data_IF_128854260185
#
_entry.id   IF_128854260185
#
_cell.length_a   1.000
_cell.length_b   1.000
_cell.length_c   1.000
_cell.angle_alpha   90.00
_cell.angle_beta   90.00
_cell.angle_gamma   90.00
#
_symmetry.space_group_name_H-M   'P 1'
#
loop_
_entity.id
_entity.type
_entity.pdbx_description
1 polymer ?
#
# COMPACT_ATOMS: atom_id res chain seq x y z
N UNK A 1 6.02 -6.07 22.49
CA UNK A 1 4.48 -6.01 22.49
C UNK A 1 4.35 -6.46 20.52
N UNK A 2 2.94 -7.34 20.26
CA UNK A 2 3.15 -8.22 19.45
C UNK A 2 1.97 -7.25 18.54
N UNK A 3 2.66 -7.47 17.51
CA UNK A 3 1.66 -7.16 16.25
C UNK A 3 1.18 -8.14 15.49
N UNK A 4 -0.42 -7.84 15.24
CA UNK A 4 -1.10 -8.81 14.74
C UNK A 4 -1.57 -8.76 13.41
N UNK A 5 -1.80 -9.21 12.23
CA UNK A 5 -2.05 -9.11 11.02
C UNK A 5 -3.77 -9.39 10.57
N UNK A 6 -4.49 -8.28 10.43
CA UNK A 6 -6.29 -8.46 10.31
C UNK A 6 -6.58 -8.30 8.90
N UNK A 7 -7.60 -8.98 8.94
CA UNK A 7 -8.56 -8.13 7.43
C UNK A 7 -9.29 -6.95 8.41
N UNK A 8 -9.46 -6.06 8.16
CA UNK A 8 -9.95 -4.73 8.44
C UNK A 8 -11.14 -4.40 8.64
N UNK A 9 -12.39 -4.61 9.19
CA UNK A 9 -13.63 -4.56 9.07
C UNK A 9 -14.04 -3.40 8.38
N UNK A 10 -14.82 -3.29 7.58
CA UNK A 10 -15.64 -1.68 6.65
C UNK A 10 -15.44 -0.44 7.64
N UNK A 11 -16.22 -1.12 8.86
CA UNK A 11 -16.61 0.32 10.00
C UNK A 11 -15.12 0.75 10.20
N UNK A 12 -14.23 -0.01 10.02
CA UNK A 12 -12.91 0.90 10.52
C UNK A 12 -12.04 1.17 9.67
N UNK A 13 -12.38 1.34 8.10
CA UNK A 13 -11.58 1.69 6.81
C UNK A 13 -10.85 3.15 7.27
N UNK A 14 -11.59 4.16 7.46
CA UNK A 14 -11.01 5.43 8.06
C UNK A 14 -9.45 5.24 8.93
N UNK A 15 -9.86 4.39 9.70
CA UNK A 15 -7.93 4.67 10.41
C UNK A 15 -7.09 4.35 9.53
N UNK A 16 -7.37 3.15 8.28
CA UNK A 16 -6.30 2.81 7.39
C UNK A 16 -5.91 3.89 6.34
N UNK A 17 -7.12 4.53 5.91
CA UNK A 17 -6.85 5.69 5.07
C UNK A 17 -6.29 6.87 5.84
N UNK A 18 -6.19 7.33 7.41
CA UNK A 18 -5.93 7.85 7.53
C UNK A 18 -4.26 8.11 7.76
N UNK A 19 -3.82 6.76 8.31
CA UNK A 19 -2.92 6.25 8.16
C UNK A 19 -1.75 6.43 6.74
N UNK A 20 -2.51 5.95 5.84
CA UNK A 20 -2.40 6.13 4.32
C UNK A 20 -1.91 7.55 4.19
N UNK A 21 -2.88 8.34 4.28
CA UNK A 21 -2.59 9.76 4.31
C UNK A 21 -1.49 10.45 5.18
N UNK A 22 -1.45 10.18 6.44
CA UNK A 22 -0.14 10.75 6.82
C UNK A 22 1.63 9.95 6.28
N UNK A 23 1.58 9.15 6.10
CA UNK A 23 2.55 8.16 5.47
C UNK A 23 2.60 9.10 3.85
N UNK A 24 1.93 9.16 3.35
CA UNK A 24 2.17 9.42 2.30
C UNK A 24 2.33 11.37 2.55
N UNK A 25 1.59 11.72 2.94
CA UNK A 25 2.51 13.08 2.77
C UNK A 25 3.66 13.22 3.22
N UNK A 26 4.40 12.63 3.95
CA UNK A 26 5.58 12.31 4.92
C UNK A 26 6.47 12.04 3.35
N UNK A 27 6.40 10.94 3.36
CA UNK A 27 7.42 10.17 2.36
C UNK A 27 7.25 10.10 0.38
N UNK A 28 5.82 10.77 0.14
CA UNK A 28 5.40 10.70 -1.46
C UNK A 28 5.32 11.99 -1.64
N UNK A 29 4.81 12.88 -0.97
CA UNK A 29 4.66 14.46 -1.53
C UNK A 29 5.67 15.43 -2.07
N UNK A 30 6.51 14.56 -1.28
CA UNK A 30 7.61 15.60 -2.12
C UNK A 30 8.15 15.48 -3.11
N UNK A 31 7.85 13.80 -3.84
CA UNK A 31 8.25 14.16 -5.23
C UNK A 31 7.03 13.79 -6.20
N UNK A 32 5.95 14.50 -5.78
CA UNK A 32 4.81 14.99 -6.12
C UNK A 32 4.27 16.57 -6.57
N UNK A 33 3.65 16.75 -7.73
CA UNK A 33 3.46 18.04 -7.92
C UNK A 33 2.26 18.18 -7.48
N UNK A 34 2.19 19.35 -6.91
CA UNK A 34 0.67 19.66 -6.01
C UNK A 34 -0.32 18.76 -6.18
N UNK A 35 -0.71 19.24 -8.08
CA UNK A 35 -2.69 18.71 -8.42
C UNK A 35 -2.29 16.53 -8.13
N UNK A 36 -0.64 16.50 -7.95
CA UNK A 36 -1.01 14.67 -8.11
C UNK A 36 -1.18 14.41 -6.68
N UNK A 37 -1.02 15.42 -5.97
CA UNK A 37 -1.18 15.14 -4.07
C UNK A 37 -2.51 15.14 -3.94
N UNK A 38 -3.32 16.41 -4.35
CA UNK A 38 -4.54 16.72 -4.46
C UNK A 38 -5.45 15.25 -4.98
N UNK A 39 -5.03 14.97 -5.97
CA UNK A 39 -5.46 13.77 -6.64
C UNK A 39 -5.36 12.31 -5.99
N UNK A 40 -4.40 12.23 -5.33
CA UNK A 40 -4.39 11.23 -4.35
C UNK A 40 -4.79 10.96 -3.61
N UNK A 41 -5.23 11.87 -2.52
CA UNK A 41 -6.49 12.38 -1.46
C UNK A 41 -7.53 12.24 -2.31
N UNK A 42 -8.00 12.65 -3.69
CA UNK A 42 -9.37 12.27 -4.10
C UNK A 42 -9.65 10.58 -3.84
N UNK A 43 -8.68 10.16 -4.69
CA UNK A 43 -8.53 8.65 -4.60
C UNK A 43 -9.17 8.04 -3.29
N UNK A 44 -8.19 8.35 -2.21
CA UNK A 44 -8.16 7.76 -1.01
C UNK A 44 -9.66 8.00 -0.48
N UNK A 45 -10.49 9.23 -0.64
CA UNK A 45 -11.22 9.74 -0.02
C UNK A 45 -12.40 8.57 -0.65
N UNK A 46 -12.19 8.42 -1.85
CA UNK A 46 -13.31 8.06 -2.88
C UNK A 46 -13.32 5.76 -2.53
N UNK A 47 -12.42 5.62 -2.15
CA UNK A 47 -11.89 4.73 -1.82
C UNK A 47 -12.45 4.20 -0.30
N UNK A 48 -12.08 4.84 -0.02
CA UNK A 48 -13.33 4.91 1.80
C UNK A 48 -14.81 5.08 1.86
N UNK A 49 -14.98 5.64 0.97
CA UNK A 49 -16.35 5.52 0.96
C UNK A 49 -16.92 4.48 0.16
N UNK A 50 -16.57 4.52 -1.07
CA UNK A 50 -16.96 3.03 -1.78
C UNK A 50 -16.54 1.76 -1.27
N UNK A 51 -15.74 1.64 -0.76
CA UNK A 51 -15.23 0.57 0.59
C UNK A 51 -14.80 -0.81 -0.63
N UNK A 52 -14.62 -0.64 -2.28
CA UNK A 52 -14.45 -1.40 -3.12
C UNK A 52 -12.93 -1.74 -2.92
N UNK A 53 -12.11 -2.27 -1.45
CA UNK A 53 -10.98 -2.81 -1.29
C UNK A 53 -11.17 -3.64 -0.48
N UNK A 54 -9.84 -4.26 -0.28
CA UNK A 54 -9.50 -5.44 1.06
C UNK A 54 -8.66 -4.43 1.45
N UNK A 55 -8.25 -4.30 2.98
CA UNK A 55 -7.30 -3.97 3.53
C UNK A 55 -7.33 -4.87 4.78
N UNK A 56 -5.77 -5.14 4.85
CA UNK A 56 -5.11 -5.94 5.62
C UNK A 56 -4.46 -5.16 6.27
N UNK A 57 -4.75 -5.15 7.72
CA UNK A 57 -3.65 -3.99 8.84
C UNK A 57 -2.92 -5.14 9.58
N UNK A 58 -1.66 -4.02 10.03
CA UNK A 58 -0.96 -4.57 11.06
C UNK A 58 -0.92 -3.41 12.28
N UNK A 59 -2.13 -4.38 13.14
CA UNK A 59 -2.51 -3.45 14.72
C UNK A 59 -1.27 -4.11 15.86
N UNK A 60 -1.22 -3.44 16.55
CA UNK A 60 -0.59 -3.11 17.72
C UNK A 60 -1.59 -2.42 19.35
N UNK A 61 -1.84 -3.05 19.67
CA UNK A 61 -2.61 -2.37 20.82
C UNK A 61 -4.17 -1.92 20.63
N UNK A 62 -4.47 -2.40 19.36
CA UNK A 62 -5.96 -2.46 18.63
C UNK A 62 -5.70 -1.13 17.95
N UNK A 63 -4.63 -0.55 17.12
CA UNK A 63 -4.00 0.44 16.59
C UNK A 63 -3.78 0.17 15.64
N UNK A 64 -4.32 0.62 14.35
CA UNK A 64 -3.48 0.34 13.00
C UNK A 64 -2.02 1.25 12.55
N UNK A 65 -1.23 0.41 12.65
CA UNK A 65 0.02 0.51 12.50
C UNK A 65 0.78 0.58 11.17
N UNK A 66 0.34 -0.30 10.41
CA UNK A 66 0.41 -0.75 9.04
C UNK A 66 -1.04 -1.20 7.76
N UNK A 67 -0.87 -0.83 6.88
CA UNK A 67 -2.02 -0.71 6.27
C UNK A 67 -1.64 -1.40 4.62
N UNK A 68 -2.00 -2.80 4.25
CA UNK A 68 -2.28 -3.01 2.85
C UNK A 68 -3.76 -3.28 2.44
N UNK A 69 -4.05 -2.08 0.84
CA UNK A 69 -5.14 -2.33 0.06
C UNK A 69 -4.77 -3.56 -0.40
N UNK A 70 -5.98 -4.59 -1.03
CA UNK A 70 -5.87 -5.01 -2.28
C UNK A 70 -7.06 -4.79 -2.69
N UNK A 71 -6.67 -4.14 -4.44
CA UNK A 71 -7.92 -4.19 -5.52
C UNK A 71 -8.16 -5.18 -6.06
N UNK A 72 -9.46 -5.37 -7.02
CA UNK A 72 -9.30 -6.67 -7.84
C UNK A 72 -8.21 -7.27 -8.99
N UNK A 73 -7.84 -8.18 -9.06
CA UNK A 73 -7.30 -8.39 -10.12
C UNK A 73 -5.30 -8.63 -9.51
N UNK A 74 -5.44 -9.02 -8.78
CA UNK A 74 -4.28 -9.26 -7.64
C UNK A 74 -3.67 -8.12 -7.08
N UNK A 75 -3.96 -6.54 -7.44
CA UNK A 75 -3.13 -5.81 -7.22
C UNK A 75 -3.21 -4.84 -6.08
N UNK A 76 -2.36 -4.35 -5.48
CA UNK A 76 -1.79 -3.26 -4.59
C UNK A 76 -2.29 -2.12 -4.62
N UNK A 77 -3.52 -1.36 -4.20
CA UNK A 77 -3.81 -0.33 -4.53
C UNK A 77 -2.79 0.79 -3.26
N UNK A 78 -2.72 0.29 -2.00
CA UNK A 78 -2.14 1.01 -0.96
C UNK A 78 -0.80 0.09 -0.61
N UNK A 79 -0.05 0.53 0.39
CA UNK A 79 0.71 -0.33 0.99
C UNK A 79 1.92 0.81 1.81
N UNK A 80 1.51 0.94 2.99
CA UNK A 80 2.08 2.18 3.78
C UNK A 80 2.26 1.59 5.24
N UNK A 81 3.40 1.71 6.30
CA UNK A 81 3.80 1.43 7.48
C UNK A 81 4.28 2.83 7.80
N UNK A 82 3.17 3.22 9.49
CA UNK A 82 3.29 4.13 10.32
C UNK A 82 4.84 4.61 10.47
N UNK A 83 5.30 5.98 10.50
CA UNK A 83 6.93 6.53 10.29
C UNK A 83 7.11 5.66 11.93
N UNK A 84 6.57 5.63 12.92
CA UNK A 84 7.33 5.34 14.08
C UNK A 84 7.68 3.43 14.30
N UNK A 85 7.02 3.14 13.26
CA UNK A 85 7.34 1.59 13.42
C UNK A 85 8.05 1.07 12.03
N UNK A 86 8.56 1.91 11.19
CA UNK A 86 9.27 1.29 10.18
C UNK A 86 10.57 0.39 10.77
N UNK A 87 11.33 -0.30 10.17
CA UNK A 87 12.46 -1.27 10.13
C UNK A 87 12.06 -2.34 11.38
N UNK A 88 11.13 -2.48 11.94
CA UNK A 88 10.22 -3.66 12.28
C UNK A 88 9.93 -5.24 11.84
N UNK A 89 9.51 -5.13 10.53
CA UNK A 89 9.32 -6.17 9.40
C UNK A 89 7.71 -5.65 9.64
N UNK A 90 6.75 -5.25 9.95
CA UNK A 90 5.64 -4.82 9.64
C UNK A 90 5.26 -4.88 8.60
N UNK A 91 5.87 -4.35 7.35
CA UNK A 91 6.09 -4.24 6.00
C UNK A 91 5.36 -5.92 5.38
N UNK A 92 7.02 -6.44 5.63
CA UNK A 92 7.21 -7.97 5.57
C UNK A 92 5.74 -8.81 5.93
N UNK A 93 5.51 -8.63 7.19
CA UNK A 93 4.76 -9.24 7.90
C UNK A 93 3.30 -9.01 6.94
N UNK A 94 2.84 -7.67 6.55
CA UNK A 94 1.88 -7.26 5.67
C UNK A 94 1.91 -8.35 4.15
N UNK A 95 2.98 -8.22 3.57
CA UNK A 95 2.87 -8.77 2.37
C UNK A 95 3.02 -10.11 2.22
N UNK A 96 3.31 -11.05 3.25
CA UNK A 96 3.49 -12.08 3.95
C UNK A 96 1.99 -13.16 3.94
N UNK A 97 1.24 -12.28 4.38
CA UNK A 97 -0.16 -12.33 4.82
C UNK A 97 -0.74 -12.28 3.00
N UNK A 98 -0.60 -11.26 2.59
CA UNK A 98 -1.05 -11.06 0.91
C UNK A 98 -0.51 -12.40 0.28
N UNK A 99 0.34 -12.69 0.42
CA UNK A 99 1.02 -14.24 -0.32
C UNK A 99 0.02 -15.46 0.12
N UNK A 100 0.12 -15.27 1.33
CA UNK A 100 -0.78 -16.26 1.73
C UNK A 100 -2.41 -16.26 1.50
N UNK A 101 -3.18 -15.10 1.31
CA UNK A 101 -4.45 -15.30 0.28
C UNK A 101 -5.09 -14.86 -1.12
N UNK A 102 -3.64 -14.83 -1.74
CA UNK A 102 -4.13 -14.67 -3.26
C UNK A 102 -2.94 -15.61 -3.61
N UNK A 103 -3.48 -16.12 -4.90
CA UNK A 103 -2.53 -16.80 -5.72
C UNK A 103 -2.58 -15.97 -7.44
N UNK A 104 -0.51 -16.45 -7.96
CA UNK A 104 -0.35 -15.96 -8.53
C UNK A 104 0.31 -14.83 -8.52
N UNK A 105 0.60 -13.86 -9.91
CA UNK A 105 1.53 -12.70 -9.37
C UNK A 105 1.26 -11.52 -9.04
N UNK A 106 1.60 -10.44 -8.20
CA UNK A 106 0.82 -10.00 -7.63
C UNK A 106 1.66 -8.38 -8.56
N UNK A 107 0.36 -6.89 -8.56
CA UNK A 107 0.92 -5.97 -9.44
C UNK A 107 1.17 -4.50 -8.26
N UNK A 108 1.49 -3.15 -8.62
CA UNK A 108 1.20 -2.52 -8.00
C UNK A 108 2.27 -1.05 -9.13
N UNK A 109 1.25 -0.10 -8.53
CA UNK A 109 1.68 1.16 -9.13
C UNK A 109 2.35 2.03 -7.73
N UNK A 110 3.94 1.59 -7.85
CA UNK A 110 4.88 2.40 -7.26
C UNK A 110 5.20 3.31 -7.42
N UNK A 111 4.83 4.34 -6.18
CA UNK A 111 5.33 5.57 -6.13
C UNK A 111 7.04 5.89 -5.50
N UNK A 112 7.91 6.81 -6.41
CA UNK A 112 9.29 6.84 -6.81
C UNK A 112 9.46 6.49 -5.18
N UNK A 113 8.94 6.83 -3.74
CA UNK A 113 9.63 6.47 -2.68
C UNK A 113 9.71 4.80 -2.53
N UNK A 114 8.56 4.20 -3.02
CA UNK A 114 8.00 3.25 -2.84
C UNK A 114 8.66 1.92 -3.83
N UNK A 115 9.49 2.70 -5.10
CA UNK A 115 10.47 1.62 -6.07
C UNK A 115 11.13 0.70 -5.14
N UNK A 116 12.17 1.37 -4.20
CA UNK A 116 13.10 0.17 -4.18
C UNK A 116 12.68 -0.24 -3.19
N UNK A 117 11.83 -0.45 -2.14
CA UNK A 117 10.82 -0.95 -0.73
C UNK A 117 10.43 -2.35 -1.56
N UNK A 118 9.85 -2.19 -3.00
CA UNK A 118 8.95 -3.10 -3.78
C UNK A 118 9.69 -4.02 -4.18
N UNK A 119 10.85 -3.37 -4.52
CA UNK A 119 12.31 -4.03 -5.20
C UNK A 119 12.85 -4.99 -4.19
N UNK A 120 12.96 -4.53 -3.14
CA UNK A 120 13.82 -5.49 -2.05
C UNK A 120 12.58 -6.88 -1.52
N UNK A 121 11.59 -6.56 -2.17
CA UNK A 121 10.31 -7.14 -1.34
C UNK A 121 10.70 -8.54 -3.06
N UNK A 122 11.12 -8.35 -3.87
CA UNK A 122 10.97 -9.05 -5.01
C UNK A 122 10.17 -8.73 -6.25
N UNK A 123 9.69 -7.70 -6.23
CA UNK A 123 9.41 -7.27 -7.27
C UNK A 123 10.10 -6.44 -8.64
N UNK A 124 9.72 -6.25 -10.03
CA UNK A 124 10.48 -5.90 -10.89
C UNK A 124 9.28 -5.05 -11.76
N UNK A 125 10.25 -4.29 -12.13
CA UNK A 125 9.94 -2.82 -13.15
C UNK A 125 9.13 -3.34 -14.41
N UNK A 126 7.62 -3.36 -14.56
CA UNK A 126 6.85 -3.57 -15.70
C UNK A 126 7.13 -2.79 -16.86
N UNK A 127 7.51 -1.37 -16.07
CA UNK A 127 7.27 -0.31 -17.25
C UNK A 127 8.25 0.80 -17.42
N UNK A 128 8.36 2.20 -17.81
CA UNK A 128 9.03 3.17 -17.29
C UNK A 128 7.98 3.94 -16.20
N UNK A 129 8.60 4.98 -15.59
CA UNK A 129 8.43 5.48 -14.50
C UNK A 129 6.91 6.67 -15.55
N UNK A 130 5.56 7.01 -15.09
CA UNK A 130 4.35 7.32 -15.63
C UNK A 130 4.02 8.10 -14.73
N UNK A 131 3.51 9.59 -15.41
CA UNK A 131 2.47 10.48 -14.78
C UNK A 131 0.95 10.77 -15.00
N UNK A 132 -0.19 9.99 -13.95
CA UNK A 132 -1.28 10.24 -14.65
C UNK A 132 -2.10 11.24 -13.79
N UNK A 133 -2.39 12.04 -14.31
CA UNK A 133 -3.24 13.01 -13.29
C UNK A 133 -2.31 13.84 -12.55
N UNK A 134 -1.05 13.77 -12.33
CA UNK A 134 0.12 14.21 -11.35
C UNK A 134 0.26 13.29 -10.27
N UNK A 135 -0.13 12.28 -10.16
CA UNK A 135 0.37 11.11 -9.51
C UNK A 135 1.81 10.22 -10.38
N UNK A 136 2.32 10.35 -9.49
CA UNK A 136 3.98 9.50 -10.56
C UNK A 136 4.12 8.14 -9.87
N UNK A 137 4.16 7.00 -10.70
CA UNK A 137 3.94 5.80 -10.39
C UNK A 137 5.09 4.64 -11.36
N UNK A 138 5.58 3.68 -10.94
CA UNK A 138 6.45 3.04 -11.79
C UNK A 138 5.35 1.53 -11.59
N UNK A 139 4.91 1.49 -13.00
CA UNK A 139 4.58 -0.18 -12.89
C UNK A 139 5.14 -1.50 -12.38
N UNK A 140 5.19 -2.31 -11.58
CA UNK A 140 5.64 -3.25 -10.59
C UNK A 140 5.31 -4.39 -10.82
N UNK A 141 5.72 -5.97 -10.76
CA UNK A 141 5.49 -6.90 -10.49
C UNK A 141 6.09 -7.71 -9.52
N UNK A 142 5.29 -9.31 -9.21
CA UNK A 142 6.30 -9.86 -8.21
C UNK A 142 5.35 -11.51 -9.24
N UNK A 143 6.43 -11.88 -9.29
CA UNK A 143 6.06 -13.39 -10.19
C UNK A 143 6.04 -14.50 -8.79
N UNK A 144 5.43 -15.10 -8.86
CA UNK A 144 5.64 -16.24 -8.09
C UNK A 144 6.24 -17.31 -8.63
N UNK A 145 7.00 -18.05 -8.01
CA UNK A 145 7.81 -19.46 -8.49
C UNK A 145 6.40 -20.18 -8.52
N UNK A 146 6.35 -20.92 -9.72
CA UNK A 146 5.51 -22.42 -9.76
C UNK A 146 6.47 -23.45 -9.60
N UNK A 147 5.30 -24.41 -8.30
CA UNK A 147 6.33 -25.33 -8.52
C UNK A 147 5.66 -26.27 -9.08
#
# INVERSE_FOLDING_TARGET
>A
MSIEVIKLPRERFKEATELIWQVFQVFEVPDFPKEGALEYKRILDLTEREGNITFYTAMENNIVVGALGMRENNHIGYFYVKESHHKRGIGKMLFTKILQEYNGSITVNACPYGVPIYERLGFIKTDSQQNKNGIIFTPMRYERERK
#
